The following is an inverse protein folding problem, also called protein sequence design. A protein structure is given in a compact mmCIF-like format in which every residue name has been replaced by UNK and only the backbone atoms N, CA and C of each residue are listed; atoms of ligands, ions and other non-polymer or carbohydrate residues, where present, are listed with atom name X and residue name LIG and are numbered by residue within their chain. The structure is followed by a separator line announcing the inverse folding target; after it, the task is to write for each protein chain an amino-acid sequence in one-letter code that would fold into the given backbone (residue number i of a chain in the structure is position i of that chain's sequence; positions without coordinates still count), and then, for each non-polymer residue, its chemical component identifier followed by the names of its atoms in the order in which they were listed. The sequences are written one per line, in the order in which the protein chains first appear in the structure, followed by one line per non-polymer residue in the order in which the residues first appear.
data_IF_372674322190
#
_entry.id   IF_372674322190
#
_cell.length_a   1.000
_cell.length_b   1.000
_cell.length_c   1.000
_cell.angle_alpha   90.00
_cell.angle_beta   90.00
_cell.angle_gamma   90.00
#
_symmetry.space_group_name_H-M   'P 1'
#
loop_
_entity.id
_entity.type
_entity.pdbx_description
1 polymer ?
#
# COMPACT_ATOMS: atom_id res chain seq x y z
N UNK A 1 -13.30 -42.48 -70.84
CA UNK A 1 -13.74 -41.39 -70.34
C UNK A 1 -14.23 -41.58 -68.75
N UNK A 2 -13.02 -40.36 -67.80
CA UNK A 2 -13.47 -40.41 -66.30
C UNK A 2 -14.62 -39.55 -66.57
N UNK A 3 -15.57 -39.64 -65.51
CA UNK A 3 -16.77 -38.92 -64.66
C UNK A 3 -15.92 -38.10 -63.49
N UNK A 4 -16.30 -36.93 -63.25
CA UNK A 4 -15.74 -35.86 -62.23
C UNK A 4 -16.30 -36.27 -60.50
N UNK A 5 -15.38 -36.86 -59.58
CA UNK A 5 -15.97 -36.89 -58.29
C UNK A 5 -16.05 -35.57 -58.22
N UNK A 6 -17.42 -34.67 -57.80
CA UNK A 6 -17.70 -33.70 -57.37
C UNK A 6 -18.07 -33.58 -55.73
N UNK A 7 -17.25 -32.90 -55.13
CA UNK A 7 -16.95 -32.96 -53.40
C UNK A 7 -17.87 -32.32 -52.79
N UNK A 8 -19.10 -33.41 -52.18
CA UNK A 8 -19.72 -32.83 -51.36
C UNK A 8 -19.53 -32.92 -49.79
N UNK A 9 -18.53 -33.05 -48.80
CA UNK A 9 -18.05 -32.94 -48.00
C UNK A 9 -18.14 -31.01 -47.70
N UNK A 10 -17.19 -30.30 -49.14
CA UNK A 10 -16.91 -29.14 -48.60
C UNK A 10 -18.20 -27.97 -48.48
N UNK A 11 -19.64 -28.41 -48.62
CA UNK A 11 -20.31 -27.51 -49.24
C UNK A 11 -21.16 -27.01 -47.52
N UNK A 12 -21.05 -28.58 -47.03
CA UNK A 12 -21.89 -28.25 -45.85
C UNK A 12 -21.02 -27.77 -44.61
N UNK A 13 -19.68 -27.89 -44.38
CA UNK A 13 -19.41 -27.35 -43.74
C UNK A 13 -19.02 -25.81 -43.81
N UNK A 14 -18.80 -25.31 -44.43
CA UNK A 14 -18.74 -24.08 -45.28
C UNK A 14 -20.18 -23.23 -44.89
N UNK A 15 -21.23 -24.25 -45.44
CA UNK A 15 -22.85 -23.54 -44.91
C UNK A 15 -22.90 -23.56 -43.18
N UNK A 16 -22.50 -24.89 -42.71
CA UNK A 16 -22.69 -25.16 -41.15
C UNK A 16 -21.14 -23.59 -39.90
N UNK A 17 -20.26 -23.08 -40.70
CA UNK A 17 -19.54 -21.96 -40.18
C UNK A 17 -20.50 -20.83 -40.86
N UNK A 18 -20.81 -20.44 -41.65
CA UNK A 18 -22.05 -19.32 -42.11
C UNK A 18 -23.37 -19.21 -41.01
N UNK A 19 -23.60 -20.74 -40.64
CA UNK A 19 -24.90 -20.57 -39.43
C UNK A 19 -24.08 -20.13 -38.28
N UNK A 20 -22.96 -20.69 -37.67
CA UNK A 20 -22.37 -20.74 -35.98
C UNK A 20 -21.55 -19.45 -35.83
N UNK A 21 -21.22 -18.91 -37.14
CA UNK A 21 -20.19 -17.84 -36.51
C UNK A 21 -20.84 -16.79 -36.01
N UNK A 22 -22.13 -16.43 -36.36
CA UNK A 22 -22.90 -15.38 -36.01
C UNK A 22 -23.57 -15.30 -34.80
N UNK A 23 -23.83 -16.68 -34.44
CA UNK A 23 -24.50 -17.19 -33.40
C UNK A 23 -23.64 -17.27 -32.15
N UNK A 24 -22.24 -16.92 -32.36
CA UNK A 24 -20.89 -16.82 -31.39
C UNK A 24 -20.86 -15.35 -31.48
N UNK A 25 -20.53 -14.99 -32.84
CA UNK A 25 -20.01 -13.39 -32.83
C UNK A 25 -21.09 -12.74 -32.29
N UNK A 26 -22.17 -12.47 -32.82
CA UNK A 26 -22.77 -11.53 -32.43
C UNK A 26 -23.14 -11.33 -31.62
N UNK A 27 -23.58 -12.41 -29.92
CA UNK A 27 -23.78 -12.02 -28.71
C UNK A 27 -22.15 -11.46 -28.21
N UNK A 28 -21.23 -12.03 -28.60
CA UNK A 28 -20.17 -11.21 -28.15
C UNK A 28 -19.62 -9.54 -28.41
N UNK A 29 -20.11 -9.32 -29.55
CA UNK A 29 -19.96 -7.90 -30.14
C UNK A 29 -21.12 -7.21 -29.67
N UNK A 30 -22.34 -7.93 -28.88
CA UNK A 30 -23.28 -7.28 -28.32
C UNK A 30 -23.47 -6.91 -26.69
N UNK A 31 -22.36 -7.82 -26.26
CA UNK A 31 -21.58 -7.73 -25.39
C UNK A 31 -20.57 -6.76 -25.10
N UNK A 32 -19.89 -7.04 -25.85
CA UNK A 32 -18.63 -6.02 -26.53
C UNK A 32 -19.58 -4.33 -26.96
N UNK A 33 -20.62 -4.20 -27.38
CA UNK A 33 -20.93 -3.01 -27.39
C UNK A 33 -21.74 -2.26 -26.25
N UNK A 34 -22.30 -3.78 -25.32
CA UNK A 34 -23.25 -2.81 -24.72
C UNK A 34 -22.01 -2.71 -22.79
N UNK A 35 -20.78 -3.34 -23.26
CA UNK A 35 -19.61 -2.68 -22.11
C UNK A 35 -19.15 -1.31 -22.31
N UNK A 36 -19.25 -1.13 -24.18
CA UNK A 36 -18.44 0.08 -24.12
C UNK A 36 -19.23 1.38 -23.96
N UNK A 37 -20.56 1.06 -24.42
CA UNK A 37 -21.56 1.74 -23.75
C UNK A 37 -21.74 1.96 -22.66
N UNK A 38 -21.65 0.80 -22.18
CA UNK A 38 -21.66 1.13 -20.51
C UNK A 38 -20.56 1.88 -19.71
N UNK A 39 -19.43 2.03 -20.18
CA UNK A 39 -18.17 2.43 -19.94
C UNK A 39 -18.21 4.13 -20.22
N UNK A 40 -18.70 4.22 -21.71
CA UNK A 40 -18.84 5.87 -22.12
C UNK A 40 -19.99 6.25 -21.21
N UNK A 41 -21.20 5.66 -20.97
CA UNK A 41 -22.16 6.35 -19.91
C UNK A 41 -21.75 6.78 -18.53
N UNK A 42 -20.64 6.04 -18.29
CA UNK A 42 -20.25 6.17 -16.65
C UNK A 42 -18.78 7.33 -16.97
N UNK A 43 -18.38 7.56 -17.85
CA UNK A 43 -17.75 8.41 -17.96
C UNK A 43 -18.72 9.78 -18.39
N UNK A 44 -19.72 9.43 -19.07
CA UNK A 44 -20.12 10.86 -19.23
C UNK A 44 -21.00 11.54 -17.83
N UNK A 45 -21.16 10.08 -17.02
CA UNK A 45 -21.89 10.55 -15.82
C UNK A 45 -21.98 10.60 -14.36
N UNK A 46 -20.63 10.37 -13.80
CA UNK A 46 -19.45 10.75 -12.65
C UNK A 46 -19.48 12.41 -12.87
N UNK A 47 -20.91 12.62 -12.04
CA UNK A 47 -20.05 13.94 -11.03
C UNK A 47 -19.44 13.91 -10.62
N UNK A 48 -17.97 15.02 -10.45
CA UNK A 48 -16.81 15.45 -9.72
C UNK A 48 -17.28 15.16 -8.35
N UNK A 49 -16.44 14.28 -7.38
CA UNK A 49 -16.46 14.41 -6.59
C UNK A 49 -16.04 15.39 -5.68
N UNK A 50 -16.82 16.38 -4.69
CA UNK A 50 -16.39 16.93 -4.11
C UNK A 50 -14.93 17.25 -3.41
N UNK A 51 -14.60 18.30 -3.78
CA UNK A 51 -12.51 18.04 -3.13
C UNK A 51 -12.69 17.78 -1.68
N UNK A 52 -11.79 16.59 -0.80
CA UNK A 52 -12.03 16.33 0.36
C UNK A 52 -10.40 17.16 1.07
N UNK A 53 -10.15 16.51 1.83
CA UNK A 53 -8.55 17.19 2.50
C UNK A 53 -8.11 16.01 3.49
N UNK A 54 -7.01 16.34 3.56
CA UNK A 54 -5.64 15.48 4.11
C UNK A 54 -5.85 16.16 5.79
N UNK A 55 -6.47 15.05 6.34
CA UNK A 55 -6.58 15.03 8.03
C UNK A 55 -5.57 14.78 8.74
N UNK A 56 -4.60 13.66 8.14
CA UNK A 56 -3.78 13.41 9.37
C UNK A 56 -2.58 12.72 8.12
N UNK A 57 -1.08 13.14 8.92
CA UNK A 57 0.07 12.73 7.78
C UNK A 57 0.32 11.75 8.60
N UNK A 58 1.21 10.45 8.58
CA UNK A 58 1.93 9.60 9.25
C UNK A 58 2.70 8.77 8.71
N UNK A 59 3.29 8.94 9.33
CA UNK A 59 5.28 7.77 8.75
C UNK A 59 5.43 6.68 9.81
N UNK A 60 5.80 5.56 9.40
CA UNK A 60 6.31 4.62 9.84
C UNK A 60 7.89 4.27 9.63
N UNK A 61 8.81 4.82 10.64
CA UNK A 61 10.15 5.00 10.17
C UNK A 61 11.20 3.37 9.96
N UNK A 62 10.36 2.71 11.27
CA UNK A 62 10.83 1.05 11.56
C UNK A 62 9.26 0.36 11.14
N UNK A 63 10.04 -0.24 9.78
CA UNK A 63 8.93 -1.55 9.43
C UNK A 63 8.29 -2.03 10.79
N UNK A 64 6.92 -2.12 10.90
CA UNK A 64 6.33 -3.04 11.73
C UNK A 64 6.53 -2.48 13.17
N UNK A 65 7.10 -1.89 13.30
CA UNK A 65 7.06 -0.16 14.70
C UNK A 65 5.78 -0.15 14.76
N UNK A 66 6.10 1.17 15.71
CA UNK A 66 4.56 2.08 16.04
C UNK A 66 5.64 3.16 14.96
N UNK A 67 4.10 3.99 14.52
CA UNK A 67 4.37 5.08 14.17
C UNK A 67 3.79 6.89 14.54
N UNK A 68 4.19 7.39 14.08
CA UNK A 68 4.16 8.95 14.25
C UNK A 68 3.27 9.49 13.80
N UNK A 69 2.58 10.79 14.02
CA UNK A 69 1.79 12.18 12.91
C UNK A 69 2.84 13.21 13.02
N UNK A 70 2.29 13.24 11.57
CA UNK A 70 3.69 14.73 11.12
C UNK A 70 2.22 15.77 10.67
N UNK A 71 2.74 16.87 10.90
CA UNK A 71 2.00 18.23 10.41
C UNK A 71 2.19 18.39 9.07
N UNK A 72 3.27 18.15 8.43
CA UNK A 72 4.18 18.67 7.05
C UNK A 72 4.96 17.32 6.83
N UNK A 73 4.78 16.63 5.66
CA UNK A 73 6.22 15.85 4.86
C UNK A 73 6.64 15.87 3.55
N UNK A 74 7.79 15.56 3.71
CA UNK A 74 8.43 15.55 2.09
C UNK A 74 7.86 13.95 1.21
N UNK A 75 6.93 14.56 0.15
CA UNK A 75 6.55 13.19 -0.86
C UNK A 75 7.78 13.33 -1.76
N UNK A 76 8.37 11.67 -1.53
CA UNK A 76 9.41 12.01 -2.44
C UNK A 76 9.00 10.39 -3.27
N UNK A 77 9.36 10.29 -4.51
CA UNK A 77 9.06 8.70 -5.79
C UNK A 77 9.18 7.68 -4.83
N UNK A 78 9.69 7.26 -3.89
CA UNK A 78 9.59 6.07 -3.37
C UNK A 78 8.65 6.55 -1.80
N UNK A 79 7.73 6.92 -1.33
CA UNK A 79 6.93 7.77 -0.24
C UNK A 79 7.16 8.91 0.21
N UNK A 80 6.30 9.10 1.40
CA UNK A 80 6.61 10.04 2.26
C UNK A 80 8.52 10.03 2.66
N UNK A 81 8.90 10.90 2.74
CA UNK A 81 10.21 11.05 3.62
C UNK A 81 10.54 10.00 5.45
N UNK A 82 11.20 9.61 5.90
CA UNK A 82 10.93 8.28 6.50
C UNK A 82 10.32 7.31 6.73
N UNK A 83 9.50 7.42 5.61
CA UNK A 83 8.86 6.06 5.95
C UNK A 83 9.45 4.77 5.63
N UNK A 84 9.26 3.27 6.47
CA UNK A 84 9.90 2.18 6.25
C UNK A 84 11.59 2.61 5.97
N UNK A 85 12.60 3.62 6.37
CA UNK A 85 13.67 3.16 6.14
C UNK A 85 14.32 2.60 7.01
N UNK A 86 13.97 2.19 7.60
CA UNK A 86 14.20 1.09 8.84
C UNK A 86 13.60 0.18 8.73
N UNK A 87 14.01 -1.10 9.51
CA UNK A 87 13.66 -2.63 8.94
C UNK A 87 14.36 -3.42 10.60
N UNK A 88 13.84 -4.13 11.27
CA UNK A 88 14.08 -5.17 11.84
C UNK A 88 13.89 -6.52 12.09
N UNK A 89 15.59 -7.20 11.35
CA UNK A 89 15.77 -8.53 11.01
C UNK A 89 16.02 -9.23 12.13
N UNK A 90 16.00 -10.78 12.02
CA UNK A 90 16.62 -11.39 12.62
C UNK A 90 18.29 -11.62 12.63
N UNK A 91 19.22 -11.57 13.48
CA UNK A 91 20.73 -11.77 13.31
C UNK A 91 21.52 -12.51 12.59
N UNK A 92 20.69 -13.61 12.33
CA UNK A 92 21.41 -14.93 11.63
C UNK A 92 20.98 -14.83 10.74
N UNK A 93 19.16 -15.31 10.62
CA UNK A 93 19.23 -15.09 9.08
C UNK A 93 19.42 -14.05 8.02
N UNK A 94 19.09 -12.89 8.69
CA UNK A 94 18.85 -11.90 7.98
C UNK A 94 17.44 -11.26 7.53
N UNK A 95 16.55 -12.40 7.73
CA UNK A 95 14.94 -12.38 7.34
C UNK A 95 14.12 -10.98 8.45
N UNK A 96 13.12 -10.49 7.93
CA UNK A 96 12.57 -9.13 7.91
C UNK A 96 12.18 -9.85 9.07
N UNK A 97 11.28 -9.09 10.22
CA UNK A 97 10.31 -9.60 11.33
C UNK A 97 9.13 -8.28 10.35
N UNK A 98 7.78 -9.08 11.00
CA UNK A 98 6.66 -8.01 11.34
C UNK A 98 5.75 -8.48 12.22
N UNK A 99 4.67 -7.05 12.14
CA UNK A 99 3.67 -7.90 13.35
C UNK A 99 3.16 -8.87 13.42
N UNK A 100 3.12 -9.66 11.78
CA UNK A 100 2.19 -10.81 12.15
C UNK A 100 2.81 -11.80 12.37
N UNK A 101 4.51 -11.81 12.75
CA UNK A 101 5.14 -12.93 13.69
C UNK A 101 5.16 -12.45 15.33
N UNK A 102 5.22 -10.75 15.16
CA UNK A 102 5.74 -10.34 16.94
C UNK A 102 4.98 -9.30 16.60
N UNK A 103 3.80 -9.40 17.46
CA UNK A 103 2.40 -8.53 17.79
C UNK A 103 3.64 -7.37 18.44
N UNK A 104 4.09 -7.43 19.60
CA UNK A 104 4.70 -6.67 20.28
C UNK A 104 6.01 -5.59 19.70
N UNK A 105 6.13 -5.92 18.04
CA UNK A 105 6.55 -4.69 17.15
C UNK A 105 5.76 -3.25 17.50
N UNK A 106 4.48 -3.44 17.96
CA UNK A 106 3.60 -1.99 17.72
C UNK A 106 4.00 -1.58 19.06
N UNK A 107 4.52 -1.67 20.25
CA UNK A 107 4.96 -1.17 21.24
C UNK A 107 6.08 -0.44 21.23
N UNK A 108 7.00 -0.47 20.27
CA UNK A 108 8.72 0.29 20.13
C UNK A 108 7.97 1.37 19.14
N UNK A 109 7.77 2.53 20.06
CA UNK A 109 7.79 3.90 20.09
C UNK A 109 8.76 4.31 18.95
N UNK A 110 8.41 5.43 17.67
CA UNK A 110 9.18 6.14 16.96
C UNK A 110 8.96 7.41 17.59
N UNK A 111 9.56 8.59 16.85
CA UNK A 111 9.76 10.07 17.41
C UNK A 111 10.79 10.52 16.62
N UNK A 112 10.56 12.08 16.20
CA UNK A 112 11.48 13.30 16.10
C UNK A 112 12.20 13.70 17.19
N UNK A 113 13.58 13.55 17.19
CA UNK A 113 13.97 14.49 18.91
C UNK A 113 13.13 16.11 18.36
N UNK A 114 13.39 16.71 19.23
CA UNK A 114 13.51 18.62 19.34
C UNK A 114 14.45 19.01 18.57
N UNK A 115 14.97 18.95 18.16
CA UNK A 115 16.08 19.62 17.36
C UNK A 115 16.06 19.36 15.57
N UNK A 116 15.17 18.27 15.42
CA UNK A 116 15.01 17.80 14.03
C UNK A 116 16.11 16.50 13.41
N UNK A 117 16.89 16.47 14.66
CA UNK A 117 18.36 15.80 13.71
C UNK A 117 18.05 13.90 14.09
N UNK A 118 17.34 13.27 14.93
CA UNK A 118 17.58 12.25 15.29
C UNK A 118 16.02 11.27 15.41
N UNK A 119 15.95 10.36 15.36
CA UNK A 119 14.74 9.14 15.13
C UNK A 119 15.42 8.90 16.50
N UNK A 120 13.81 8.90 17.29
CA UNK A 120 13.94 8.66 18.97
C UNK A 120 13.10 7.10 18.92
N UNK A 121 13.76 6.18 19.54
CA UNK A 121 13.00 5.00 19.33
C UNK A 121 13.18 4.66 21.06
N UNK A 122 11.95 4.41 21.58
CA UNK A 122 11.40 3.77 22.78
C UNK A 122 10.65 2.86 22.74
N UNK A 123 10.70 2.49 24.15
CA UNK A 123 9.96 1.33 24.32
C UNK A 123 9.62 1.51 25.62
N UNK A 124 8.42 1.39 26.60
CA UNK A 124 7.86 1.69 27.79
C UNK A 124 8.76 0.58 29.07
N UNK A 125 8.90 1.62 30.07
CA UNK A 125 10.15 0.79 31.11
C UNK A 125 11.55 0.88 30.16
N UNK A 126 12.00 0.60 29.76
CA UNK A 126 13.53 0.51 28.81
C UNK A 126 14.35 2.35 28.37
N UNK A 127 15.38 1.77 27.98
CA UNK A 127 16.47 3.26 27.47
C UNK A 127 16.12 3.23 25.86
N UNK A 128 15.95 4.62 25.73
CA UNK A 128 15.93 5.08 24.25
C UNK A 128 16.95 5.02 23.77
N UNK A 129 16.80 4.53 22.81
CA UNK A 129 17.85 4.91 21.53
C UNK A 129 17.52 5.95 20.49
N UNK A 130 18.97 6.36 20.41
CA UNK A 130 18.82 7.66 19.35
C UNK A 130 19.89 7.13 17.82
N UNK A 131 19.44 7.47 16.80
CA UNK A 131 19.58 7.57 16.08
C UNK A 131 19.54 8.49 14.85
N UNK A 132 20.61 8.91 13.91
CA UNK A 132 20.21 10.03 12.91
C UNK A 132 19.29 9.93 11.81
N UNK A 133 18.15 10.91 11.65
CA UNK A 133 17.06 10.45 10.72
C UNK A 133 17.36 10.42 8.91
N UNK A 134 19.07 10.71 9.02
CA UNK A 134 19.20 11.43 7.68
C UNK A 134 21.06 11.25 7.82
N UNK A 135 21.48 9.93 7.84
CA UNK A 135 22.79 9.68 8.65
C UNK A 135 23.71 10.14 7.39
N UNK A 136 24.67 10.45 7.40
CA UNK A 136 25.45 10.87 6.25
C UNK A 136 26.75 9.76 5.96
N UNK A 137 26.93 9.21 4.84
CA UNK A 137 27.76 7.79 4.54
C UNK A 137 29.37 7.44 5.40
N UNK A 138 29.68 8.74 6.20
CA UNK A 138 30.55 8.94 7.24
C UNK A 138 29.71 8.45 8.19
N UNK A 139 29.51 8.87 8.67
CA UNK A 139 28.40 7.90 9.68
C UNK A 139 27.89 6.94 10.05
N UNK A 140 27.72 6.19 8.50
CA UNK A 140 27.00 4.66 8.59
C UNK A 140 28.43 4.05 8.27
N UNK A 141 29.77 4.53 7.65
CA UNK A 141 30.67 3.69 7.31
C UNK A 141 31.20 3.78 8.94
N UNK A 142 31.08 4.15 9.73
CA UNK A 142 31.77 4.27 10.90
C UNK A 142 30.97 3.48 12.16
N UNK A 143 29.29 3.34 11.58
CA UNK A 143 28.35 2.92 12.95
C UNK A 143 27.46 1.68 12.47
N UNK A 144 27.88 1.31 11.29
CA UNK A 144 27.23 0.42 10.51
C UNK A 144 27.99 -0.61 9.77
N UNK A 145 27.09 -1.56 9.49
CA UNK A 145 28.17 -2.88 8.28
C UNK A 145 27.12 -2.99 7.26
N UNK A 146 27.62 -2.41 5.50
CA UNK A 146 26.60 -2.78 4.73
C UNK A 146 26.62 -4.42 4.56
N UNK A 147 25.66 -4.94 4.16
CA UNK A 147 25.34 -6.57 4.53
C UNK A 147 24.22 -6.61 3.72
N UNK A 148 23.75 -8.17 3.18
CA UNK A 148 22.68 -8.68 2.21
C UNK A 148 21.69 -8.96 3.44
N UNK A 149 20.46 -8.52 2.94
CA UNK A 149 19.03 -8.46 4.08
C UNK A 149 18.19 -9.19 2.97
N UNK A 150 17.24 -9.91 3.57
CA UNK A 150 16.07 -10.65 2.59
C UNK A 150 15.21 -9.92 2.92
N UNK A 151 13.81 -9.28 2.21
CA UNK A 151 12.51 -9.08 2.50
C UNK A 151 11.20 -9.04 1.54
N UNK A 152 11.18 -10.26 1.33
CA UNK A 152 9.89 -11.22 0.85
C UNK A 152 11.08 -12.44 0.38
N UNK A 153 10.72 -12.05 -0.74
CA UNK A 153 11.45 -12.98 -2.10
C UNK A 153 12.31 -12.30 -2.68
N UNK A 154 13.00 -10.87 -2.25
CA UNK A 154 13.87 -9.89 -2.60
C UNK A 154 15.00 -9.72 -1.52
N UNK A 155 16.30 -10.03 -2.29
CA UNK A 155 17.73 -9.90 -1.21
C UNK A 155 18.02 -8.61 -1.51
N UNK A 156 18.06 -7.79 -1.17
CA UNK A 156 18.50 -6.42 -0.80
C UNK A 156 19.72 -5.79 -0.12
N UNK A 157 20.57 -4.61 -0.07
CA UNK A 157 21.49 -4.16 0.82
C UNK A 157 20.63 -3.68 1.93
N UNK A 158 21.59 -3.64 2.85
CA UNK A 158 20.56 -2.53 4.44
C UNK A 158 22.19 -2.33 5.42
N UNK A 159 22.21 -1.03 5.88
CA UNK A 159 23.66 -0.94 6.71
C UNK A 159 23.06 -1.49 8.37
N UNK A 160 23.61 -2.58 8.59
CA UNK A 160 23.02 -3.23 9.71
C UNK A 160 23.82 -2.37 11.00
N UNK A 161 23.16 -2.10 11.88
CA UNK A 161 23.57 -1.50 13.08
C UNK A 161 24.40 -2.49 14.49
N UNK A 162 25.38 -1.98 15.06
CA UNK A 162 25.80 -2.44 16.27
C UNK A 162 24.98 -2.85 17.14
N UNK A 163 25.72 -3.65 18.41
CA UNK A 163 25.09 -4.01 19.56
C UNK A 163 24.62 -2.84 20.52
N UNK A 164 25.27 -1.69 20.04
CA UNK A 164 24.49 -0.14 20.89
C UNK A 164 23.30 0.30 20.51
N UNK A 165 23.04 -0.09 19.68
CA UNK A 165 21.30 0.08 19.02
C UNK A 165 20.58 -1.27 19.11
N UNK A 166 20.96 -2.42 18.57
CA UNK A 166 20.58 -3.66 18.45
C UNK A 166 20.12 -4.15 20.07
N UNK A 167 20.83 -4.01 20.77
CA UNK A 167 20.74 -4.43 22.06
C UNK A 167 18.89 -3.91 22.78
N UNK A 168 18.23 -2.97 22.86
CA UNK A 168 17.17 -2.61 23.08
C UNK A 168 15.79 -3.62 22.43
N UNK A 169 15.99 -3.65 21.17
CA UNK A 169 15.19 -4.22 20.89
C UNK A 169 15.18 -5.96 20.65
N UNK A 170 16.25 -6.03 20.96
CA UNK A 170 17.24 -7.69 21.80
C UNK A 170 16.75 -8.07 23.06
N UNK A 171 16.57 -7.14 23.41
CA UNK A 171 16.45 -7.46 24.85
C UNK A 171 14.53 -7.44 25.14
N UNK A 172 14.24 -6.62 24.60
CA UNK A 172 12.58 -6.23 24.56
C UNK A 172 11.89 -7.66 23.74
N UNK A 173 11.93 -8.31 22.76
CA UNK A 173 11.87 -8.99 22.04
C UNK A 173 12.07 -10.37 22.70
N UNK A 174 13.13 -10.35 23.58
CA UNK A 174 14.19 -11.63 23.78
C UNK A 174 14.40 -12.67 22.54
N UNK A 175 15.14 -12.29 21.97
CA UNK A 175 15.56 -12.41 20.56
C UNK A 175 17.06 -11.95 20.09
N UNK A 176 18.03 -11.98 19.30
CA UNK A 176 19.25 -12.04 18.70
C UNK A 176 18.93 -11.15 17.53
N UNK A 177 18.03 -9.78 17.39
CA UNK A 177 17.57 -9.59 16.06
C UNK A 177 18.88 -7.92 15.79
N UNK A 178 18.40 -7.63 14.90
CA UNK A 178 19.73 -6.25 14.38
C UNK A 178 18.24 -5.00 13.11
N UNK A 179 18.76 -4.14 13.74
CA UNK A 179 18.12 -2.90 13.34
C UNK A 179 18.81 -2.39 11.94
N UNK A 180 18.25 -2.42 10.75
CA UNK A 180 18.54 -2.05 9.41
C UNK A 180 18.66 -0.87 8.99
N UNK A 181 19.52 0.07 8.41
CA UNK A 181 18.75 1.05 7.47
C UNK A 181 18.97 0.74 5.93
N UNK A 182 18.05 1.21 5.18
CA UNK A 182 17.71 1.16 3.58
C UNK A 182 19.28 0.93 3.17
N UNK A 183 19.83 0.30 2.69
CA UNK A 183 21.18 0.62 1.79
C UNK A 183 20.59 0.99 0.46
N UNK A 184 21.68 1.26 -0.64
CA UNK A 184 21.93 2.50 -2.06
C UNK A 184 21.21 1.43 -2.93
N UNK A 185 20.98 0.08 -2.78
CA UNK A 185 20.66 -0.85 -4.40
C UNK A 185 18.81 -0.59 -4.16
N UNK A 186 18.18 -0.02 -5.04
CA UNK A 186 16.64 0.12 -5.58
C UNK A 186 16.20 -1.19 -5.09
N UNK A 187 15.14 -0.69 -4.87
CA UNK A 187 13.94 -1.75 -4.49
C UNK A 187 12.70 -1.48 -5.55
N UNK A 188 13.15 -1.68 -6.77
CA UNK A 188 12.02 -1.64 -7.85
C UNK A 188 10.56 -1.89 -7.28
N UNK A 189 9.42 -1.62 -7.84
CA UNK A 189 8.32 -2.06 -7.70
C UNK A 189 7.92 -3.41 -8.89
N UNK A 190 6.89 -3.79 -8.19
CA UNK A 190 6.39 -4.99 -8.93
C UNK A 190 4.80 -5.23 -9.24
N UNK A 191 4.58 -6.09 -9.89
CA UNK A 191 2.79 -6.16 -9.36
C UNK A 191 2.45 -5.13 -10.06
N UNK A 192 1.40 -4.37 -9.84
CA UNK A 192 0.52 -3.47 -10.25
C UNK A 192 1.62 -2.02 -10.14
N UNK A 193 2.51 -1.55 -9.60
CA UNK A 193 3.59 -0.83 -9.33
C UNK A 193 5.38 -1.14 -10.38
N UNK A 194 5.05 -2.19 -11.08
CA UNK A 194 5.71 -2.35 -12.55
C UNK A 194 5.56 -1.83 -13.45
N UNK A 195 7.03 -1.37 -13.83
CA UNK A 195 7.61 0.17 -14.83
C UNK A 195 6.61 -0.60 -16.19
N UNK A 196 6.98 -1.67 -16.34
CA UNK A 196 6.07 -2.00 -17.98
C UNK A 196 3.85 -1.58 -17.76
N UNK A 197 3.86 -1.81 -16.19
CA UNK A 197 2.21 -0.85 -16.19
C UNK A 197 1.73 0.74 -15.74
N UNK A 198 3.02 0.35 -14.84
CA UNK A 198 3.23 2.50 -14.51
C UNK A 198 3.47 3.35 -15.28
N UNK A 199 4.10 2.77 -16.43
CA UNK A 199 5.09 4.00 -17.42
C UNK A 199 6.54 3.90 -17.15
N UNK A 200 6.72 3.94 -15.70
CA UNK A 200 7.94 4.27 -15.26
C UNK A 200 8.41 3.74 -14.26
N UNK A 201 10.10 3.81 -14.00
CA UNK A 201 10.46 2.76 -12.69
C UNK A 201 10.10 3.60 -11.26
N UNK A 202 10.30 3.20 -10.39
CA UNK A 202 10.25 3.95 -8.97
C UNK A 202 10.68 2.50 -7.99
N UNK A 203 10.85 3.25 -7.19
CA UNK A 203 11.47 2.28 -6.02
C UNK A 203 10.40 2.34 -4.80
N UNK A 204 10.49 2.19 -3.69
CA UNK A 204 10.66 2.19 -2.46
C UNK A 204 11.73 1.35 -1.20
N UNK A 205 11.23 1.99 -0.04
CA UNK A 205 12.20 1.38 0.96
C UNK A 205 11.82 -0.05 1.25
N UNK A 206 11.59 -0.03 2.63
CA UNK A 206 11.23 -1.35 3.41
C UNK A 206 9.35 -1.28 3.83
N UNK A 207 8.72 -0.77 2.90
CA UNK A 207 7.03 -1.31 3.15
C UNK A 207 6.69 -2.56 2.36
N UNK A 208 5.30 -3.29 2.34
CA UNK A 208 5.05 -4.68 1.85
C UNK A 208 5.27 -4.16 0.08
N UNK A 209 4.53 -3.14 0.25
CA UNK A 209 3.97 -3.11 -1.69
C UNK A 209 4.74 -1.83 -2.01
N UNK A 210 3.89 -0.44 -1.94
CA UNK A 210 3.96 0.91 -2.46
C UNK A 210 4.37 1.74 -1.69
N UNK A 211 4.82 2.79 -2.51
CA UNK A 211 5.66 4.10 -1.61
C UNK A 211 4.35 4.66 -0.54
N UNK A 212 3.11 4.92 -0.99
CA UNK A 212 2.10 5.17 -0.09
C UNK A 212 0.99 4.73 0.14
N UNK A 213 0.23 4.33 0.66
CA UNK A 213 -1.42 4.24 1.37
C UNK A 213 -1.95 5.12 1.52
N UNK A 214 -3.49 5.32 0.79
CA UNK A 214 -4.36 6.44 1.45
C UNK A 214 -5.51 5.80 2.12
N UNK A 215 -6.01 6.25 2.79
CA UNK A 215 -7.07 5.92 3.30
C UNK A 215 -7.98 6.89 3.78
N UNK A 216 -9.65 6.49 3.96
CA UNK A 216 -10.62 7.39 4.33
C UNK A 216 -11.05 7.37 5.57
N UNK A 217 -11.40 8.57 6.33
CA UNK A 217 -11.51 8.97 7.79
C UNK A 217 -13.49 8.17 7.27
N UNK A 218 -14.25 8.89 6.44
CA UNK A 218 -15.48 8.04 6.09
C UNK A 218 -15.61 6.48 5.83
N UNK A 219 -14.44 5.51 5.50
CA UNK A 219 -14.28 4.39 5.20
C UNK A 219 -14.41 3.57 6.53
N UNK A 220 -13.48 4.20 7.53
CA UNK A 220 -12.68 3.42 9.00
C UNK A 220 -14.37 3.67 9.91
N UNK A 221 -15.06 4.95 9.67
CA UNK A 221 -16.46 5.18 10.40
C UNK A 221 -17.24 4.06 10.60
N UNK A 222 -17.55 3.98 8.89
CA UNK A 222 -18.31 2.62 8.48
C UNK A 222 -18.14 1.43 9.13
N UNK A 223 -16.64 1.05 8.93
CA UNK A 223 -16.32 -0.28 9.11
C UNK A 223 -16.85 -0.12 10.76
N UNK A 224 -16.15 0.99 11.79
CA UNK A 224 -16.55 0.73 12.63
C UNK A 224 -17.83 0.50 13.41
N UNK A 225 -18.81 1.24 12.32
CA UNK A 225 -20.46 0.93 12.84
C UNK A 225 -20.87 -0.66 12.66
N UNK A 226 -20.28 -1.16 11.61
CA UNK A 226 -20.02 -2.93 11.16
C UNK A 226 -19.58 -3.15 12.79
N UNK A 227 -18.43 -3.29 13.26
CA UNK A 227 -17.76 -3.74 14.10
C UNK A 227 -18.70 -3.46 15.55
N UNK A 228 -19.04 -2.38 16.01
CA UNK A 228 -20.06 -2.57 17.05
C UNK A 228 -21.69 -2.60 16.91
N UNK A 229 -21.76 -3.03 15.48
CA UNK A 229 -23.11 -3.92 15.59
C UNK A 229 -22.69 -5.20 15.54
N UNK A 230 -21.73 -5.32 15.75
CA UNK A 230 -21.42 -7.16 15.92
C UNK A 230 -20.54 -7.56 17.71
N UNK A 231 -20.92 -6.29 18.54
CA UNK A 231 -20.21 -5.96 19.38
C UNK A 231 -18.95 -5.78 20.11
N UNK A 232 -18.48 -5.28 19.14
CA UNK A 232 -16.92 -4.74 19.05
C UNK A 232 -16.38 -3.44 19.37
N UNK A 233 -15.19 -3.40 19.76
CA UNK A 233 -15.30 -1.99 20.36
C UNK A 233 -14.68 -1.29 18.85
N UNK A 234 -14.89 0.11 18.36
CA UNK A 234 -14.20 0.89 17.19
C UNK A 234 -13.02 0.86 17.43
N UNK A 235 -12.38 0.18 16.13
CA UNK A 235 -10.65 0.47 16.25
C UNK A 235 -10.29 1.94 15.32
N UNK A 236 -9.48 2.12 15.56
CA UNK A 236 -8.03 3.36 15.26
C UNK A 236 -8.11 2.77 13.50
N UNK A 237 -7.94 4.07 12.83
CA UNK A 237 -7.40 3.86 11.33
C UNK A 237 -5.89 3.52 11.24
N UNK A 238 -4.63 4.01 12.41
CA UNK A 238 -3.47 3.00 12.77
C UNK A 238 -3.34 2.26 12.42
N UNK A 239 -4.16 0.79 12.66
CA UNK A 239 -4.15 -0.27 12.66
C UNK A 239 -4.26 -0.82 11.23
N UNK A 240 -4.39 0.05 10.11
CA UNK A 240 -3.90 0.18 8.85
C UNK A 240 -3.14 0.65 8.26
N UNK A 241 -2.35 1.53 8.93
CA UNK A 241 -1.08 1.92 8.84
C UNK A 241 -1.18 2.60 7.34
N UNK A 242 -1.79 3.56 7.39
CA UNK A 242 -1.80 4.57 5.85
C UNK A 242 -0.70 6.10 6.35
N UNK A 243 -0.54 6.26 5.35
CA UNK A 243 0.21 7.24 5.48
C UNK A 243 -0.24 8.37 4.95
N UNK A 244 -1.40 8.77 4.45
CA UNK A 244 -2.14 9.78 3.94
C UNK A 244 -3.57 9.46 4.34
N UNK A 245 -4.03 10.30 5.42
CA UNK A 245 -5.48 10.20 5.97
C UNK A 245 -6.50 10.88 5.70
N UNK A 246 -7.42 11.18 4.37
CA UNK A 246 -7.84 12.29 4.19
C UNK A 246 -9.45 11.85 4.65
N UNK A 247 -10.06 12.81 4.91
CA UNK A 247 -11.71 13.26 5.73
C UNK A 247 -12.46 12.49 5.00
N UNK A 248 -12.78 12.47 3.38
CA UNK A 248 -13.64 11.53 2.72
C UNK A 248 -14.81 11.80 2.85
N UNK A 249 -15.48 12.11 2.36
CA UNK A 249 -17.07 12.30 2.15
C UNK A 249 -18.42 11.16 2.05
N UNK A 250 -18.26 10.19 1.39
CA UNK A 250 -18.53 8.71 1.44
C UNK A 250 -17.75 8.05 1.31
N UNK A 251 -18.22 6.80 2.43
CA UNK A 251 -17.32 5.47 2.65
C UNK A 251 -16.96 5.07 1.50
N UNK A 252 -15.78 3.97 1.28
CA UNK A 252 -15.12 3.31 0.20
C UNK A 252 -15.63 4.43 -1.30
N UNK A 253 -15.63 5.58 -1.76
CA UNK A 253 -15.37 5.68 -2.76
C UNK A 253 -13.75 5.76 -3.25
N UNK A 254 -13.31 5.92 -2.46
CA UNK A 254 -11.54 5.56 -2.92
C UNK A 254 -11.43 4.44 -3.49
N UNK A 255 -11.84 3.41 -3.43
CA UNK A 255 -11.86 1.84 -4.66
C UNK A 255 -12.20 2.19 -5.66
N UNK A 256 -12.48 3.75 -6.40
CA UNK A 256 -12.39 4.32 -7.72
C UNK A 256 -11.80 4.92 -8.02
N UNK A 257 -10.46 5.26 -7.28
CA UNK A 257 -9.91 6.62 -7.69
C UNK A 257 -8.53 5.94 -8.68
N UNK A 258 -8.59 6.71 -9.79
CA UNK A 258 -7.26 5.94 -10.45
C UNK A 258 -5.74 7.14 -10.44
N UNK A 259 -6.29 8.23 -10.46
CA UNK A 259 -5.76 10.01 -10.38
C UNK A 259 -6.08 10.85 -9.25
N UNK A 260 -5.38 10.92 -8.24
CA UNK A 260 -5.86 11.88 -7.41
C UNK A 260 -4.18 12.94 -7.02
N UNK A 261 -4.93 14.22 -6.95
CA UNK A 261 -3.85 15.29 -6.81
C UNK A 261 -4.16 16.18 -5.13
N UNK A 262 -3.12 16.55 -4.70
CA UNK A 262 -2.92 17.05 -3.34
C UNK A 262 -2.53 18.52 -4.13
N UNK A 263 -3.36 19.44 -3.31
CA UNK A 263 -3.09 21.00 -3.33
C UNK A 263 -2.72 21.95 -2.29
N UNK A 264 -2.35 22.32 -2.27
CA UNK A 264 -1.86 23.43 -1.02
C UNK A 264 -2.59 25.24 -1.68
N UNK A 265 -2.12 26.24 -1.22
CA UNK A 265 -2.34 27.28 -1.42
C UNK A 265 -1.80 27.74 -3.12
N UNK A 266 -2.05 28.51 -3.73
CA UNK A 266 -1.65 28.71 -5.19
C UNK A 266 -0.35 28.99 -5.46
N UNK A 267 0.33 29.24 -4.39
CA UNK A 267 2.24 29.18 -4.71
C UNK A 267 2.55 27.71 -4.69
N UNK A 268 1.91 26.76 -4.36
CA UNK A 268 2.26 25.36 -4.33
C UNK A 268 1.73 24.57 -5.41
N UNK A 269 3.35 23.71 -6.22
CA UNK A 269 3.12 23.28 -7.28
C UNK A 269 1.76 21.93 -6.80
N UNK A 270 0.88 21.35 -7.04
CA UNK A 270 -0.10 20.54 -7.45
C UNK A 270 0.49 18.98 -7.47
N UNK A 271 0.25 18.40 -6.41
CA UNK A 271 1.13 16.81 -6.44
C UNK A 271 0.03 15.58 -7.22
N UNK A 272 0.79 15.27 -8.08
CA UNK A 272 -0.03 13.90 -8.40
C UNK A 272 0.07 12.86 -8.43
N UNK A 273 -0.34 11.71 -7.59
CA UNK A 273 -0.24 10.45 -7.49
C UNK A 273 -1.55 9.36 -8.67
N UNK A 274 -0.61 8.66 -8.91
CA UNK A 274 -1.23 7.23 -9.52
C UNK A 274 -1.71 6.44 -8.15
N UNK A 275 -3.20 5.99 -8.41
CA UNK A 275 -3.96 5.21 -7.51
C UNK A 275 -3.61 3.65 -8.25
N UNK A 276 -2.64 2.92 -7.59
CA UNK A 276 -2.82 1.54 -8.96
C UNK A 276 -3.33 0.40 -8.25
N UNK A 277 -4.15 0.43 -6.97
CA UNK A 277 -4.78 -0.99 -6.54
C UNK A 277 -5.05 -0.52 -5.02
N UNK A 278 -6.11 -1.71 -5.17
CA UNK A 278 -6.80 -1.42 -3.66
C UNK A 278 -5.98 -2.38 -2.89
N UNK A 279 -5.52 -1.83 -1.36
CA UNK A 279 -4.76 -2.37 -0.64
C UNK A 279 -5.42 -4.14 -0.12
N UNK A 280 -4.92 -5.14 -0.39
CA UNK A 280 -5.56 -6.00 0.21
C UNK A 280 -4.79 -6.50 1.26
N UNK A 281 -5.66 -6.67 2.37
CA UNK A 281 -5.23 -6.74 4.16
C UNK A 281 -4.90 -8.25 4.41
N UNK A 282 -4.36 -7.79 4.97
CA UNK A 282 -3.79 -9.05 6.00
C UNK A 282 -4.43 -8.73 7.58
N UNK A 283 -3.94 -9.67 8.53
CA UNK A 283 -4.64 -9.54 9.70
C UNK A 283 -3.94 -9.11 10.53
N UNK A 284 -2.81 -8.20 10.59
CA UNK A 284 -2.29 -7.01 11.03
C UNK A 284 -3.08 -6.14 11.55
N UNK A 285 -4.50 -5.64 11.36
CA UNK A 285 -4.98 -4.66 11.63
C UNK A 285 -5.83 -5.45 13.25
N UNK A 286 -5.67 -7.02 13.02
CA UNK A 286 -6.57 -7.37 14.12
C UNK A 286 -5.53 -7.08 15.64
N UNK A 287 -4.13 -6.65 15.50
CA UNK A 287 -3.44 -6.49 16.51
C UNK A 287 -3.53 -4.74 16.86
N UNK A 288 -3.61 -4.80 18.62
CA UNK A 288 -3.80 -3.61 19.08
C UNK A 288 -2.74 -2.60 19.27
N UNK A 289 -2.46 -1.75 18.48
CA UNK A 289 -1.34 -1.08 18.60
C UNK A 289 -0.82 -0.52 20.08
N UNK A 290 -1.76 -0.46 21.25
CA UNK A 290 -1.47 -0.26 22.52
C UNK A 290 -0.77 -1.21 23.25
N UNK A 291 -1.44 -2.38 23.38
CA UNK A 291 -1.38 -3.79 24.15
C UNK A 291 -0.68 -4.64 23.77
N UNK A 292 -0.29 -4.59 22.20
CA UNK A 292 0.35 -5.86 21.13
C UNK A 292 -0.83 -6.92 20.98
N UNK A 293 -2.20 -7.15 21.82
CA UNK A 293 -2.95 -8.20 21.79
C UNK A 293 -3.50 -8.24 20.48
N UNK A 294 -3.46 -9.15 20.03
CA UNK A 294 -4.03 -9.74 18.52
C UNK A 294 -5.70 -10.50 18.70
N UNK A 295 -6.73 -9.38 18.61
CA UNK A 295 -7.91 -9.69 18.38
C UNK A 295 -7.61 -10.87 17.41
N UNK A 296 -8.94 -12.31 17.77
CA UNK A 296 -8.98 -13.48 17.13
C UNK A 296 -9.35 -13.73 15.66
N UNK A 297 -10.38 -12.37 15.21
CA UNK A 297 -11.36 -12.27 14.31
C UNK A 297 -11.48 -11.26 13.44
N UNK A 298 -11.19 -10.08 14.60
CA UNK A 298 -11.29 -8.42 14.10
C UNK A 298 -10.33 -8.02 13.68
N UNK A 299 -10.76 -6.91 12.97
CA UNK A 299 -11.37 -6.22 12.24
C UNK A 299 -11.20 -7.27 10.90
N UNK A 300 -10.65 -8.29 10.64
CA UNK A 300 -10.19 -9.19 9.75
C UNK A 300 -11.58 -9.88 9.06
N UNK A 301 -13.12 -10.59 10.18
CA UNK A 301 -13.65 -11.28 9.44
C UNK A 301 -14.98 -10.44 8.88
N UNK A 302 -14.87 -9.41 9.87
CA UNK A 302 -16.01 -8.10 9.39
C UNK A 302 -15.23 -7.77 8.19
N UNK A 303 -14.46 -7.32 7.66
CA UNK A 303 -13.89 -6.74 6.12
C UNK A 303 -14.07 -7.88 5.21
N UNK A 304 -13.81 -8.95 5.77
CA UNK A 304 -14.00 -10.19 4.61
C UNK A 304 -15.26 -10.67 4.14
N UNK A 305 -16.17 -9.99 5.21
CA UNK A 305 -17.95 -10.41 4.86
C UNK A 305 -18.03 -9.37 3.71
N UNK A 306 -17.47 -8.49 3.70
CA UNK A 306 -18.39 -7.60 2.69
C UNK A 306 -16.90 -6.56 2.00
N UNK A 307 -15.94 -6.92 2.14
CA UNK A 307 -14.83 -6.07 1.34
C UNK A 307 -13.98 -7.04 0.39
N UNK A 308 -14.36 -7.96 0.20
CA UNK A 308 -13.51 -8.53 -1.10
C UNK A 308 -13.88 -8.08 -2.18
N UNK A 309 -13.48 -7.16 -2.75
CA UNK A 309 -13.74 -6.26 -3.64
C UNK A 309 -12.92 -6.82 -5.22
N UNK A 310 -12.01 -7.26 -4.61
CA UNK A 310 -10.74 -6.77 -5.71
C UNK A 310 -10.69 -8.30 -6.21
N UNK A 311 -10.99 -8.92 -7.90
CA UNK A 311 -10.72 -9.87 -8.71
C UNK A 311 -9.44 -10.57 -8.18
N UNK A 312 -8.55 -9.58 -8.30
CA UNK A 312 -6.90 -10.05 -8.24
C UNK A 312 -6.53 -10.75 -7.32
N UNK A 313 -7.39 -10.80 -6.08
CA UNK A 313 -7.04 -11.13 -4.79
C UNK A 313 -8.14 -11.34 -3.87
N UNK A 314 -9.06 -12.05 -4.78
CA UNK A 314 -10.66 -13.21 -4.25
C UNK A 314 -10.74 -12.97 -3.00
N UNK A 315 -9.72 -13.71 -2.11
CA UNK A 315 -9.90 -14.61 -0.47
C UNK A 315 -9.12 -13.28 0.57
N UNK A 316 -8.80 -12.19 0.24
CA UNK A 316 -8.72 -10.83 1.02
C UNK A 316 -9.47 -9.84 0.75
N UNK A 317 -10.19 -9.41 1.95
CA UNK A 317 -10.33 -7.86 1.89
C UNK A 317 -9.69 -6.28 1.38
N UNK A 318 -10.00 -5.73 1.11
CA UNK A 318 -8.93 -4.34 0.72
C UNK A 318 -9.81 -3.18 1.94
N UNK A 319 -9.01 -2.83 1.96
CA UNK A 319 -9.11 -1.47 2.69
C UNK A 319 -8.12 -0.59 2.37
N UNK A 320 -8.27 1.16 2.01
CA UNK A 320 -7.62 1.85 1.49
C UNK A 320 -7.07 1.40 0.22
N UNK A 321 -6.05 2.59 -0.25
CA UNK A 321 -5.43 2.80 -1.72
C UNK A 321 -3.86 2.81 -1.49
N UNK A 322 -3.12 1.44 -2.35
CA UNK A 322 -1.48 1.98 -2.69
C UNK A 322 -1.35 3.04 -4.09
N UNK A 323 -0.55 3.35 -3.49
CA UNK A 323 -0.26 4.81 -4.66
C UNK A 323 0.92 4.72 -4.78
N UNK A 324 1.36 5.30 -6.03
CA UNK A 324 2.28 5.85 -6.42
C UNK A 324 2.75 7.43 -7.17
N UNK A 325 3.35 8.25 -6.17
CA UNK A 325 3.56 9.74 -6.64
C UNK A 325 3.96 9.86 -7.85
N UNK A 326 3.95 10.75 -8.70
CA UNK A 326 4.37 11.19 -10.17
C UNK A 326 5.07 12.54 -9.67
N UNK A 327 4.68 13.23 -8.89
CA UNK A 327 5.57 14.16 -8.27
C UNK A 327 6.34 14.22 -6.74
N UNK A 328 7.33 15.07 -6.79
CA UNK A 328 7.66 15.59 -5.60
C UNK A 328 7.57 16.64 -4.78
N UNK A 329 7.43 16.89 -3.46
CA UNK A 329 6.75 17.94 -3.14
C UNK A 329 6.58 17.91 -1.61
N UNK A 330 6.35 19.27 -0.58
CA UNK A 330 5.45 18.95 0.67
C UNK A 330 4.01 18.89 0.64
N UNK A 331 3.56 17.90 1.33
CA UNK A 331 2.37 17.49 1.89
C UNK A 331 2.27 17.85 3.31
N UNK A 332 0.71 18.62 3.21
CA UNK A 332 0.62 18.96 4.61
C UNK A 332 -0.83 19.20 5.21
N UNK A 333 -1.00 18.72 6.47
CA UNK A 333 -2.07 18.23 7.12
C UNK A 333 -3.36 19.38 6.59
N UNK A 334 -4.16 19.72 6.23
CA UNK A 334 -5.32 20.68 5.91
C UNK A 334 -5.00 20.81 3.99
N UNK A 335 -4.20 20.66 3.40
CA UNK A 335 -4.27 20.29 1.75
C UNK A 335 -5.55 19.48 1.19
N UNK A 336 -5.79 20.66 0.34
CA UNK A 336 -6.80 20.08 -0.70
C UNK A 336 -6.51 18.74 -1.57
N UNK A 337 -7.47 17.58 -1.55
CA UNK A 337 -7.31 16.81 -2.24
C UNK A 337 -8.46 16.24 -3.05
N UNK A 338 -8.12 15.76 -4.30
CA UNK A 338 -9.27 15.98 -5.07
C UNK A 338 -8.82 14.75 -6.40
N UNK A 339 -9.83 14.23 -6.66
CA UNK A 339 -10.29 12.88 -7.52
C UNK A 339 -10.16 13.02 -9.13
N UNK A 340 -9.06 13.22 -9.88
CA UNK A 340 -8.75 13.53 -11.00
C UNK A 340 -9.63 12.43 -12.22
N UNK A 341 -9.30 11.56 -11.65
CA UNK A 341 -9.37 10.12 -12.73
C UNK A 341 -10.45 8.47 -11.72
N UNK A 342 -11.33 8.36 -12.30
CA UNK A 342 -12.00 7.03 -11.34
C UNK A 342 -11.67 6.42 -12.47
N UNK A 343 -12.30 4.44 -12.23
CA UNK A 343 -11.83 3.33 -12.64
C UNK A 343 -12.71 2.43 -12.20
N UNK A 344 -13.60 1.87 -12.34
CA UNK A 344 -13.67 0.65 -12.46
C UNK A 344 -12.94 -1.31 -12.20
N UNK A 345 -11.71 -0.34 -12.86
CA UNK A 345 -10.96 -1.41 -13.27
C UNK A 345 -9.89 -1.83 -12.70
N UNK A 346 -9.83 -1.54 -11.16
CA UNK A 346 -8.40 -1.83 -10.44
C UNK A 346 -8.73 -3.53 -10.41
N UNK A 347 -7.43 -4.08 -10.60
CA UNK A 347 -7.21 -5.59 -10.08
C UNK A 347 -6.16 -5.64 -9.96
N UNK A 348 -5.75 -6.46 -8.02
CA UNK A 348 -4.65 -6.71 -7.93
C UNK A 348 -3.70 -7.95 -8.25
N UNK A 349 -2.54 -7.43 -8.81
CA UNK A 349 -1.56 -7.94 -9.33
C UNK A 349 -0.59 -8.29 -8.30
N UNK A 350 -0.22 -8.97 -8.01
CA UNK A 350 0.67 -9.86 -7.08
C UNK A 350 2.24 -9.15 -6.89
N UNK A 351 2.93 -8.29 -5.72
CA UNK A 351 4.08 -8.01 -6.64
C UNK A 351 5.14 -9.11 -5.61
N UNK A 352 6.91 -8.11 -5.07
CA UNK A 352 7.11 -9.08 -4.27
C UNK A 352 6.83 -8.92 -3.03
#
# INVERSE_FOLDING_TARGET
MPTPDLALPAIFTVLGLILVIPLIVFPKLAQWTQSQQSTLKTKLTSKPQPPSEIVSLRVYPIKSCRGFELRSASLLTHGLDLDRKWMIVDASTREFLTIRQIPEMTLINTGISDDGNDLVISIKGEDEVRIPIRPSNEWLARNTKLEKVKIWDIVTDGYIYGPEVNGLFSRFLNRDLCLVYKGPTPRILTGNGDPRILGREQSVNFPDVHPVLIASMSSISELNTRLSSCGENPITIERFRPNIIIKGNTPWTEDSWKVVRISGDEETKPLDLDVVARCARCQVPNVNPDTAEKHPKQPWDTLVSYRRIDEGIKYKPCFGMLCAPRDVGSVEVGMKFEVLEETDQHRYIKGF
#
